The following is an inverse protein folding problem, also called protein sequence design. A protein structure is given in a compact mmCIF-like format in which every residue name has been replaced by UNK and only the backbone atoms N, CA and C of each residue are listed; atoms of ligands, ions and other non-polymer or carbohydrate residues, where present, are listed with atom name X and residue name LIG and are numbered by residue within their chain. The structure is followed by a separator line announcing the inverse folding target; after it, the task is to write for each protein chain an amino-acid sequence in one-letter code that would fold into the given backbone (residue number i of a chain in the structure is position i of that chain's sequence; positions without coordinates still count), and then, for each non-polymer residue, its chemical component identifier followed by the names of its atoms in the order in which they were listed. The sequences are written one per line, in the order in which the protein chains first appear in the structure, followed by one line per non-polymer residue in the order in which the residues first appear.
data_IF_506803374857
#
_entry.id   IF_506803374857
#
_cell.length_a   1.000
_cell.length_b   1.000
_cell.length_c   1.000
_cell.angle_alpha   90.00
_cell.angle_beta   90.00
_cell.angle_gamma   90.00
#
_symmetry.space_group_name_H-M   'P 1'
#
loop_
_entity.id
_entity.type
_entity.pdbx_description
1 polymer ?
#
# COMPACT_ATOMS: atom_id res chain seq x y z
N UNK A 1 -11.30 -13.65 -26.90
CA UNK A 1 -12.60 -12.72 -26.75
C UNK A 1 -11.58 -11.19 -25.78
N UNK A 2 -12.10 -10.14 -26.41
CA UNK A 2 -11.41 -8.96 -25.88
C UNK A 2 -11.87 -8.84 -24.88
N UNK A 3 -11.29 -9.09 -23.57
CA UNK A 3 -11.61 -8.90 -21.93
C UNK A 3 -12.38 -7.53 -21.64
N UNK A 4 -13.69 -7.59 -21.12
CA UNK A 4 -14.10 -6.73 -20.50
C UNK A 4 -13.64 -5.86 -19.59
N UNK A 5 -13.00 -4.59 -19.72
CA UNK A 5 -11.82 -3.94 -19.03
C UNK A 5 -12.82 -3.74 -17.52
N UNK A 6 -12.22 -4.75 -16.77
CA UNK A 6 -13.19 -4.52 -15.40
C UNK A 6 -12.29 -3.46 -14.89
N UNK A 7 -12.84 -1.79 -14.49
CA UNK A 7 -12.26 -1.11 -13.39
C UNK A 7 -12.13 -1.44 -12.40
N UNK A 8 -10.78 -1.62 -11.73
CA UNK A 8 -9.81 -2.12 -10.66
C UNK A 8 -9.76 -0.96 -9.91
N UNK A 9 -9.99 -0.88 -8.61
CA UNK A 9 -8.94 0.10 -7.77
C UNK A 9 -7.83 -0.72 -6.76
N UNK A 10 -6.97 -0.29 -6.55
CA UNK A 10 -5.72 -1.30 -5.75
C UNK A 10 -5.70 -0.13 -4.37
N UNK A 11 -6.13 0.12 -3.21
CA UNK A 11 -5.76 0.88 -2.34
C UNK A 11 -4.94 0.01 -1.14
N UNK A 12 -4.22 0.97 -0.79
CA UNK A 12 -3.18 0.38 -0.04
C UNK A 12 -3.05 1.37 1.56
N UNK A 13 -2.75 0.68 2.54
CA UNK A 13 -3.08 1.22 3.54
C UNK A 13 -2.48 0.44 4.85
N UNK A 14 -1.14 1.38 5.17
CA UNK A 14 -0.24 0.97 6.40
C UNK A 14 -0.71 0.44 7.59
N UNK A 15 -0.65 -0.72 8.54
CA UNK A 15 -0.97 -0.65 9.54
C UNK A 15 -0.57 -0.22 10.89
N UNK A 16 -0.87 1.20 10.87
CA UNK A 16 -0.54 2.33 12.22
C UNK A 16 -1.38 1.34 13.35
N UNK A 17 -1.06 2.30 14.82
CA UNK A 17 -1.98 2.05 15.47
C UNK A 17 -3.33 3.11 15.64
N UNK A 18 -3.73 2.10 15.03
CA UNK A 18 -5.64 2.08 14.76
C UNK A 18 -5.78 2.90 13.49
N UNK A 19 -7.43 2.99 13.26
CA UNK A 19 -8.20 4.30 12.23
C UNK A 19 -8.62 5.29 13.31
N UNK A 20 -7.64 6.29 12.31
CA UNK A 20 -7.68 7.97 12.76
C UNK A 20 -8.97 8.03 12.20
N UNK A 21 -9.72 9.11 12.51
CA UNK A 21 -11.23 9.33 12.47
C UNK A 21 -10.42 10.44 10.72
N UNK A 22 -9.74 10.46 10.60
CA UNK A 22 -9.10 11.57 9.31
C UNK A 22 -9.50 10.25 7.86
N UNK A 23 -8.61 8.97 8.63
CA UNK A 23 -8.62 7.66 7.30
C UNK A 23 -9.98 7.48 7.13
N UNK A 24 -11.03 7.53 8.01
CA UNK A 24 -12.29 7.11 7.46
C UNK A 24 -13.15 7.71 7.39
N UNK A 25 -12.69 9.32 7.18
CA UNK A 25 -14.03 10.02 6.56
C UNK A 25 -13.23 9.90 5.25
N UNK A 26 -11.86 10.20 5.43
CA UNK A 26 -11.20 10.50 4.28
C UNK A 26 -11.42 9.72 3.07
N UNK A 27 -11.11 8.61 3.29
CA UNK A 27 -10.42 7.39 2.47
C UNK A 27 -11.89 6.04 3.03
N UNK A 28 -11.95 5.92 3.73
CA UNK A 28 -12.79 4.30 4.05
C UNK A 28 -13.85 4.41 3.81
N UNK A 29 -14.94 5.64 4.04
CA UNK A 29 -16.09 5.79 3.93
C UNK A 29 -16.66 5.61 2.17
N UNK A 30 -15.67 6.15 1.28
CA UNK A 30 -15.39 6.14 -0.06
C UNK A 30 -15.56 4.42 -0.65
N UNK A 31 -14.38 4.35 0.12
CA UNK A 31 -13.92 3.08 -0.31
C UNK A 31 -15.34 1.71 -0.24
N UNK A 32 -15.53 2.03 1.03
CA UNK A 32 -17.42 1.10 1.06
C UNK A 32 -18.02 1.28 0.10
N UNK A 33 -18.37 2.26 -0.31
CA UNK A 33 -19.37 2.71 -1.74
C UNK A 33 -18.66 2.60 -3.21
N UNK A 34 -17.32 2.22 -3.09
CA UNK A 34 -16.58 1.93 -4.37
C UNK A 34 -17.07 0.14 -4.92
N UNK A 35 -16.88 -0.93 -3.64
CA UNK A 35 -16.98 -1.95 -3.96
C UNK A 35 -18.93 -2.82 -4.31
N UNK A 36 -19.20 -1.57 -4.65
CA UNK A 36 -20.52 -1.70 -5.69
C UNK A 36 -20.15 -1.81 -7.25
N UNK A 37 -19.19 -0.55 -7.49
CA UNK A 37 -18.47 -0.16 -8.83
C UNK A 37 -17.88 -0.27 -9.46
N UNK A 38 -16.65 -0.94 -8.77
CA UNK A 38 -15.66 -1.11 -8.93
C UNK A 38 -14.86 -2.69 -8.35
N UNK A 39 -13.85 -3.49 -9.36
CA UNK A 39 -13.14 -4.50 -8.56
C UNK A 39 -12.26 -3.79 -7.34
N UNK A 40 -12.67 -4.03 -6.40
CA UNK A 40 -11.84 -3.11 -5.23
C UNK A 40 -10.60 -4.36 -4.56
N UNK A 41 -9.82 -3.97 -4.47
CA UNK A 41 -8.23 -4.64 -3.58
C UNK A 41 -7.83 -3.65 -3.25
N UNK A 42 -7.69 -4.42 -1.70
CA UNK A 42 -7.41 -3.41 -0.33
C UNK A 42 -6.20 -4.41 0.11
N UNK A 43 -4.84 -3.74 -0.04
CA UNK A 43 -3.74 -3.67 0.82
C UNK A 43 -3.50 -3.84 1.86
N UNK A 44 -3.31 -4.15 3.37
CA UNK A 44 -2.38 -3.84 4.25
C UNK A 44 -1.28 -4.00 3.98
N UNK A 45 -0.58 -2.93 3.83
CA UNK A 45 0.77 -3.12 3.55
C UNK A 45 1.90 -2.70 4.65
N UNK A 46 1.75 -4.06 5.15
CA UNK A 46 3.08 -4.50 6.05
C UNK A 46 4.59 -4.44 5.42
N UNK A 47 4.54 -4.43 4.88
CA UNK A 47 6.15 -4.60 4.06
C UNK A 47 6.32 -3.07 4.05
N UNK A 48 5.61 -2.07 3.70
CA UNK A 48 6.07 -0.56 3.58
C UNK A 48 5.86 -0.03 4.60
N UNK A 49 5.15 -0.69 5.90
CA UNK A 49 5.49 -0.20 7.33
C UNK A 49 6.44 -0.45 8.20
N UNK A 50 7.36 -1.56 7.47
CA UNK A 50 8.91 -1.94 8.08
C UNK A 50 9.82 -0.88 7.62
N UNK A 51 9.33 0.08 7.12
CA UNK A 51 10.64 1.30 6.76
C UNK A 51 10.29 2.02 8.32
N UNK A 52 9.20 2.11 9.32
CA UNK A 52 8.93 2.92 10.44
C UNK A 52 9.11 1.74 11.63
N UNK A 53 7.86 0.98 11.27
CA UNK A 53 7.32 -0.32 12.56
C UNK A 53 8.71 -1.24 12.54
N UNK A 54 9.05 -1.93 13.85
CA UNK A 54 9.98 -2.88 13.63
C UNK A 54 10.07 -3.50 14.74
N UNK A 55 9.01 -3.26 15.47
CA UNK A 55 8.51 -4.01 17.06
C UNK A 55 7.65 -5.01 15.98
N UNK A 56 8.24 -6.43 16.30
CA UNK A 56 6.79 -7.66 15.66
C UNK A 56 6.01 -7.90 16.39
N UNK A 57 5.91 -7.74 17.42
CA UNK A 57 4.73 -7.84 18.00
C UNK A 57 3.73 -6.80 18.00
N UNK A 58 4.19 -5.19 17.85
CA UNK A 58 3.68 -4.15 17.03
C UNK A 58 2.66 -4.20 16.01
N UNK A 59 3.76 -4.72 14.80
CA UNK A 59 3.20 -4.49 13.46
C UNK A 59 2.41 -6.20 13.47
N UNK A 60 2.52 -7.48 14.28
CA UNK A 60 1.57 -8.28 14.09
C UNK A 60 0.03 -7.89 14.69
N UNK A 61 0.51 -6.79 16.11
CA UNK A 61 -1.24 -6.23 16.44
C UNK A 61 -1.89 -5.03 15.28
N UNK A 62 -1.05 -4.19 14.89
CA UNK A 62 -1.45 -3.07 13.90
C UNK A 62 -1.94 -3.88 12.54
N UNK A 63 -1.69 -4.49 11.83
CA UNK A 63 -2.43 -5.67 10.85
C UNK A 63 -3.63 -5.76 11.43
N UNK A 64 -3.75 -6.93 12.75
CA UNK A 64 -4.97 -7.16 12.90
C UNK A 64 -6.03 -6.37 12.84
N UNK A 65 -5.65 -5.31 13.69
CA UNK A 65 -6.64 -4.35 13.62
C UNK A 65 -6.94 -3.15 13.12
N UNK A 66 -6.22 -3.20 11.96
CA UNK A 66 -6.50 -2.43 11.15
C UNK A 66 -7.30 -3.22 9.87
N UNK A 67 -7.13 -4.53 9.62
CA UNK A 67 -8.09 -5.53 8.93
C UNK A 67 -9.69 -5.80 9.59
N UNK A 68 -9.42 -5.42 11.49
CA UNK A 68 -11.10 -5.80 11.63
C UNK A 68 -11.93 -4.95 11.95
N UNK A 69 -10.56 -3.51 11.66
CA UNK A 69 -11.36 -2.28 11.75
C UNK A 69 -11.75 -1.82 10.10
N UNK A 70 -11.22 -2.17 9.06
CA UNK A 70 -11.93 -2.20 7.63
C UNK A 70 -12.72 -2.60 7.55
N UNK A 71 -13.24 -4.36 8.17
CA UNK A 71 -14.33 -4.73 7.78
C UNK A 71 -15.46 -4.45 8.76
N UNK A 72 -15.20 -4.06 9.46
CA UNK A 72 -16.08 -3.83 10.79
C UNK A 72 -16.86 -1.74 10.34
N UNK A 73 -15.76 -1.10 9.24
CA UNK A 73 -16.13 0.01 8.67
C UNK A 73 -16.78 -0.08 7.62
N UNK A 74 -17.22 -1.58 7.39
CA UNK A 74 -17.96 -2.05 5.88
C UNK A 74 -17.37 -2.30 4.86
N UNK A 75 -15.98 -2.88 5.26
CA UNK A 75 -14.95 -3.19 3.49
C UNK A 75 -15.96 -5.05 3.60
N UNK A 76 -16.23 -5.65 2.51
CA UNK A 76 -17.17 -7.08 2.55
C UNK A 76 -15.82 -7.71 1.76
N UNK A 77 -15.14 -8.55 2.61
CA UNK A 77 -14.42 -9.63 1.79
C UNK A 77 -15.19 -10.49 0.46
N UNK A 78 -16.36 -11.02 0.93
CA UNK A 78 -17.15 -11.66 0.10
C UNK A 78 -17.19 -10.70 -1.34
N UNK A 79 -17.30 -9.23 -1.56
CA UNK A 79 -17.38 -8.31 -2.14
C UNK A 79 -15.98 -8.01 -2.73
N UNK A 80 -15.04 -8.04 -2.52
CA UNK A 80 -13.29 -7.19 -2.61
C UNK A 80 -12.58 -8.15 -1.92
N UNK A 81 -11.16 -8.10 -2.39
CA UNK A 81 -9.97 -9.04 -2.21
C UNK A 81 -9.87 -7.66 -1.04
N UNK A 82 -9.52 -8.31 0.05
CA UNK A 82 -8.90 -8.27 1.33
C UNK A 82 -8.05 -8.74 1.58
N UNK A 83 -6.28 -8.29 1.63
CA UNK A 83 -5.36 -9.16 2.28
C UNK A 83 -4.29 -8.16 2.91
N UNK A 84 -2.77 -8.83 3.49
CA UNK A 84 -2.32 -8.51 4.15
C UNK A 84 -0.73 -8.56 3.11
N UNK A 85 0.04 -7.48 2.25
CA UNK A 85 0.96 -7.39 1.66
C UNK A 85 1.42 -8.94 1.73
N UNK A 86 2.33 -9.01 2.97
CA UNK A 86 3.74 -9.74 3.15
C UNK A 86 3.06 -11.25 3.09
N UNK A 87 1.52 -11.48 2.85
CA UNK A 87 1.15 -12.86 2.92
C UNK A 87 1.07 -13.32 0.67
N UNK A 88 1.44 -12.40 0.11
CA UNK A 88 1.75 -12.25 -1.27
C UNK A 88 2.77 -12.04 -1.38
N UNK A 89 3.49 -13.18 -2.21
CA UNK A 89 4.94 -13.42 -2.55
C UNK A 89 5.64 -12.30 -3.79
N UNK A 90 4.16 -11.89 -4.59
CA UNK A 90 3.96 -11.54 -5.42
C UNK A 90 4.66 -10.44 -5.93
N UNK A 91 4.87 -9.50 -4.79
CA UNK A 91 4.73 -7.90 -4.87
C UNK A 91 6.70 -7.74 -4.46
N UNK A 92 6.62 -8.50 -3.52
CA UNK A 92 8.83 -8.41 -3.30
C UNK A 92 9.18 -8.97 -4.23
N UNK A 93 8.52 -10.11 -4.98
CA UNK A 93 9.24 -10.75 -6.29
C UNK A 93 9.12 -9.69 -7.52
N UNK A 94 8.38 -8.87 -7.66
CA UNK A 94 7.79 -8.03 -8.45
C UNK A 94 8.62 -6.78 -8.35
N UNK A 95 8.69 -6.12 -7.29
CA UNK A 95 9.74 -5.05 -6.91
C UNK A 95 10.56 -5.66 -7.12
N UNK A 96 11.65 -6.94 -7.30
CA UNK A 96 13.15 -6.60 -7.46
C UNK A 96 13.05 -6.99 -8.47
N UNK A 97 12.26 -7.41 -9.92
CA UNK A 97 12.15 -7.10 -10.86
C UNK A 97 12.11 -5.89 -11.55
N UNK A 98 11.54 -4.77 -10.91
CA UNK A 98 11.23 -3.42 -11.38
C UNK A 98 12.76 -2.97 -10.95
N UNK A 99 13.41 -3.35 -9.60
CA UNK A 99 14.45 -2.51 -9.34
C UNK A 99 15.54 -2.98 -10.43
N UNK A 100 15.62 -3.84 -11.07
CA UNK A 100 16.52 -3.99 -12.06
C UNK A 100 16.23 -3.14 -13.24
N UNK A 101 15.40 -2.44 -13.53
CA UNK A 101 14.94 -1.55 -14.67
C UNK A 101 14.18 -0.11 -14.07
N UNK A 102 14.74 0.41 -12.89
CA UNK A 102 14.63 1.35 -12.01
C UNK A 102 15.90 2.33 -11.87
N UNK A 103 16.01 3.53 -12.65
CA UNK A 103 17.05 4.33 -12.53
C UNK A 103 17.58 4.99 -11.48
N UNK A 104 18.39 4.66 -10.32
CA UNK A 104 18.62 5.01 -8.93
C UNK A 104 18.31 6.97 -9.13
N UNK A 105 18.63 7.32 -10.15
CA UNK A 105 18.42 9.21 -10.47
C UNK A 105 16.93 9.50 -10.39
N UNK A 106 15.75 8.60 -10.46
CA UNK A 106 14.21 8.60 -10.29
C UNK A 106 13.81 8.28 -9.13
N UNK A 107 14.69 7.80 -8.31
CA UNK A 107 14.59 7.30 -6.81
C UNK A 107 14.92 8.39 -6.07
N UNK A 108 16.30 8.99 -6.13
CA UNK A 108 17.10 9.95 -5.45
C UNK A 108 16.23 11.21 -5.66
N UNK A 109 14.89 11.46 -6.82
CA UNK A 109 14.55 12.75 -6.72
C UNK A 109 13.03 12.90 -5.70
N UNK A 110 12.66 11.61 -5.77
CA UNK A 110 11.52 11.34 -4.62
C UNK A 110 11.43 12.39 -3.18
N UNK A 111 10.80 13.61 -3.22
CA UNK A 111 10.47 14.56 -2.14
C UNK A 111 10.17 13.39 -0.90
N UNK A 112 9.50 12.51 -0.69
CA UNK A 112 9.02 11.65 0.65
C UNK A 112 10.72 10.95 1.33
N UNK A 113 11.32 10.47 0.16
CA UNK A 113 12.82 10.17 0.58
C UNK A 113 13.54 11.42 1.29
N UNK A 114 13.42 12.46 0.58
CA UNK A 114 14.45 13.40 1.32
C UNK A 114 13.88 13.91 2.29
N UNK A 115 12.05 14.15 2.96
CA UNK A 115 11.83 14.78 3.97
C UNK A 115 12.16 13.44 4.38
N UNK A 116 12.19 12.50 4.72
CA UNK A 116 12.00 11.46 5.57
C UNK A 116 13.44 11.08 6.27
N UNK A 117 14.44 11.13 5.25
CA UNK A 117 15.67 10.75 5.23
C UNK A 117 16.26 12.23 5.86
N UNK A 118 16.00 12.81 6.43
CA UNK A 118 15.94 14.28 6.27
C UNK A 118 17.88 14.64 6.17
N UNK A 119 18.62 15.14 7.32
CA UNK A 119 19.61 15.17 7.25
C UNK A 119 20.36 14.15 7.40
N UNK A 120 20.14 13.45 7.75
CA UNK A 120 21.04 12.18 7.62
C UNK A 120 20.88 10.89 6.81
N UNK A 121 21.18 11.10 5.78
CA UNK A 121 20.68 10.43 4.75
C UNK A 121 21.53 8.88 4.19
N UNK A 122 22.36 9.13 4.66
CA UNK A 122 23.36 8.00 4.98
C UNK A 122 23.26 6.83 6.08
N UNK A 123 21.76 7.32 6.95
CA UNK A 123 22.03 6.59 7.70
C UNK A 123 20.46 6.13 7.47
N UNK A 124 19.89 6.25 6.39
CA UNK A 124 18.18 6.35 6.19
C UNK A 124 18.27 4.55 5.60
N UNK A 125 16.84 3.81 6.07
CA UNK A 125 17.20 2.55 5.80
C UNK A 125 17.06 2.16 3.89
N UNK A 126 17.67 1.94 3.32
CA UNK A 126 17.39 1.34 1.81
C UNK A 126 16.09 0.90 1.50
N UNK A 127 15.18 0.16 2.22
CA UNK A 127 13.68 0.44 2.53
C UNK A 127 13.11 1.49 2.13
N UNK A 128 13.31 2.79 2.95
CA UNK A 128 13.00 4.13 2.63
C UNK A 128 13.34 4.55 0.69
N UNK A 129 14.56 3.71 1.00
CA UNK A 129 14.79 4.26 -0.67
C UNK A 129 13.70 3.82 -1.68
N UNK A 130 13.90 2.39 -1.38
CA UNK A 130 13.32 1.52 -2.65
C UNK A 130 12.15 1.60 -2.47
N UNK A 131 11.32 1.94 -1.35
CA UNK A 131 9.51 1.64 -1.32
C UNK A 131 8.47 2.55 -2.81
N UNK A 132 9.26 3.36 -3.31
CA UNK A 132 8.10 3.40 -4.48
C UNK A 132 8.61 2.56 -5.46
N UNK A 133 8.98 1.83 -5.31
CA UNK A 133 9.45 0.62 -6.67
C UNK A 133 8.64 -0.18 -6.44
N UNK A 134 8.28 -0.66 -4.81
CA UNK A 134 7.21 -1.86 -4.26
C UNK A 134 6.11 -1.29 -4.53
N UNK A 135 5.79 0.22 -4.41
CA UNK A 135 4.54 0.93 -4.28
C UNK A 135 3.97 0.36 -6.00
N UNK A 136 5.01 0.37 -6.85
CA UNK A 136 4.99 0.00 -8.16
C UNK A 136 4.29 -0.84 -8.33
N UNK A 137 5.27 -2.24 -7.80
CA UNK A 137 5.20 -3.95 -7.66
C UNK A 137 3.99 -3.96 -7.37
N UNK A 138 3.33 -3.08 -5.86
CA UNK A 138 2.16 -3.47 -5.70
C UNK A 138 0.48 -3.38 -6.74
N UNK A 139 0.76 -2.51 -7.24
CA UNK A 139 -0.16 -1.58 -8.24
C UNK A 139 -0.22 -2.28 -9.56
N UNK A 140 0.86 -2.97 -10.08
CA UNK A 140 0.91 -3.37 -11.43
C UNK A 140 0.92 -5.56 -11.34
N UNK A 141 1.44 -6.00 -10.21
CA UNK A 141 1.07 -6.89 -9.84
C UNK A 141 -0.34 -7.24 -10.41
N UNK A 142 -1.51 -6.56 -10.18
CA UNK A 142 -3.19 -6.53 -10.60
C UNK A 142 -3.74 -5.99 -11.33
N UNK A 143 -2.22 -4.98 -12.14
CA UNK A 143 -2.93 -4.28 -13.21
C UNK A 143 -3.90 -3.55 -13.06
N UNK A 144 -4.05 -2.89 -11.82
CA UNK A 144 -5.00 -1.62 -11.46
C UNK A 144 -5.01 -0.81 -12.23
N UNK A 145 -6.30 0.15 -12.60
CA UNK A 145 -6.42 0.94 -13.53
C UNK A 145 -6.94 2.21 -12.89
N UNK A 146 -7.18 2.20 -11.38
CA UNK A 146 -7.05 3.48 -10.78
C UNK A 146 -6.40 2.88 -9.55
N UNK A 147 -5.63 4.05 -8.90
CA UNK A 147 -5.13 4.01 -7.72
C UNK A 147 -5.54 4.91 -6.55
N UNK A 148 -6.41 5.38 -5.83
CA UNK A 148 -6.56 6.45 -5.01
C UNK A 148 -5.33 6.52 -4.05
N UNK A 149 -4.83 7.74 -4.26
CA UNK A 149 -3.69 8.55 -3.37
C UNK A 149 -3.40 9.69 -2.98
N UNK A 150 -3.19 10.00 -1.51
CA UNK A 150 -2.70 11.46 -0.81
C UNK A 150 -2.10 12.29 -1.89
N UNK A 151 -2.01 13.57 -1.79
CA UNK A 151 -1.08 14.73 -2.62
C UNK A 151 0.04 14.49 -1.89
N UNK A 152 0.45 13.47 -0.92
CA UNK A 152 1.86 13.10 -0.82
C UNK A 152 2.49 11.88 -1.31
N UNK A 153 1.54 11.11 -2.30
CA UNK A 153 1.91 9.73 -2.76
C UNK A 153 1.32 9.71 -4.08
#
# INVERSE_FOLDING_TARGET
MPSTSRNRIFSGIQPTHGIQLGNYLGAIRNWVKQQDQFECIYCIVDQHALTTVQNADEMRRNTREMGAALIASGIDPARSVLFVQSRVEAHSRLAWVLNCVTPLGWVNRMTQFKEKAGKQRENAPVGLFVYPVLQAADILAYRATHVPVGEDQ
#
